data_IF_493772101604
#
_entry.id   IF_493772101604
#
_cell.length_a   1.000
_cell.length_b   1.000
_cell.length_c   1.000
_cell.angle_alpha   90.00
_cell.angle_beta   90.00
_cell.angle_gamma   90.00
#
_symmetry.space_group_name_H-M   'P 1'
#
loop_
_entity.id
_entity.type
_entity.pdbx_description
1 polymer ?
#
# COMPACT_ATOMS: atom_id res chain seq x y z
N UNK A 1 -3.15 1.19 -3.12
CA UNK A 1 -3.71 0.20 -2.02
C UNK A 1 -2.77 -0.58 -2.05
N UNK A 2 -2.84 -1.12 -0.69
CA UNK A 2 -1.68 -1.53 0.22
C UNK A 2 -2.38 -3.08 0.58
N UNK A 3 -1.52 -4.19 1.19
CA UNK A 3 -2.07 -5.44 1.60
C UNK A 3 -1.26 -5.88 2.52
N UNK A 4 -0.95 -5.96 4.04
CA UNK A 4 0.13 -6.55 4.94
C UNK A 4 -0.44 -6.03 6.01
N UNK A 5 0.84 -7.33 7.39
CA UNK A 5 0.33 -7.08 8.14
C UNK A 5 1.41 -5.65 8.89
N UNK A 6 0.36 -5.09 9.86
CA UNK A 6 0.51 -3.95 10.58
C UNK A 6 0.92 -4.00 12.04
N UNK A 7 1.02 -2.48 12.72
CA UNK A 7 0.63 -2.47 13.93
C UNK A 7 -0.52 -1.67 14.47
N UNK A 8 -1.23 -1.58 15.27
CA UNK A 8 -2.20 -0.45 15.62
C UNK A 8 -2.49 -0.41 17.24
N UNK A 9 -2.35 0.65 17.44
CA UNK A 9 -2.38 1.23 19.00
C UNK A 9 -3.27 2.87 19.31
N UNK A 10 -3.55 2.66 20.64
CA UNK A 10 -4.08 4.27 21.28
C UNK A 10 -3.00 4.69 22.01
N UNK A 11 -1.81 5.66 21.64
CA UNK A 11 -1.16 6.42 22.60
C UNK A 11 -1.44 7.44 23.24
N UNK A 12 -1.41 7.95 24.63
CA UNK A 12 -1.72 9.07 25.00
C UNK A 12 -2.45 8.55 26.44
N UNK A 13 -2.55 9.59 27.74
CA UNK A 13 -2.66 9.46 28.71
C UNK A 13 -4.17 9.81 29.26
N UNK A 14 -4.37 10.96 29.07
CA UNK A 14 -5.18 12.53 28.52
C UNK A 14 -5.62 12.52 27.31
N UNK A 15 -4.82 12.94 26.24
CA UNK A 15 -5.17 12.89 24.85
C UNK A 15 -5.30 11.65 24.31
N UNK A 16 -6.12 10.89 23.94
CA UNK A 16 -6.05 9.37 23.41
C UNK A 16 -5.72 9.92 21.56
N UNK A 17 -4.90 9.32 21.02
CA UNK A 17 -4.82 9.21 19.63
C UNK A 17 -4.65 7.60 19.23
N UNK A 18 -5.78 7.09 17.91
CA UNK A 18 -5.56 5.67 17.35
C UNK A 18 -4.28 6.08 16.26
N UNK A 19 -3.73 5.31 16.43
CA UNK A 19 -2.28 5.07 15.43
C UNK A 19 -1.98 3.43 14.53
N UNK A 20 -1.58 3.71 13.68
CA UNK A 20 -0.77 2.53 13.17
C UNK A 20 0.44 2.75 12.34
N UNK A 21 1.40 1.63 12.80
CA UNK A 21 2.85 1.20 12.28
C UNK A 21 3.45 -0.04 11.91
N UNK A 22 4.43 0.30 10.71
CA UNK A 22 4.80 -1.04 10.39
C UNK A 22 5.14 -0.83 8.87
N UNK A 23 5.69 -1.93 8.47
CA UNK A 23 6.45 -1.50 6.84
C UNK A 23 5.11 -1.28 5.99
N UNK A 24 4.14 -1.93 6.02
CA UNK A 24 2.45 -1.86 5.07
C UNK A 24 2.21 -0.60 5.49
N UNK A 25 2.48 0.14 6.51
CA UNK A 25 2.09 1.73 6.22
C UNK A 25 3.44 3.06 5.66
N UNK A 26 4.49 2.09 5.34
CA UNK A 26 5.41 2.70 4.66
C UNK A 26 5.59 2.61 3.48
N UNK A 27 5.49 0.89 3.17
CA UNK A 27 4.88 0.81 1.60
C UNK A 27 3.70 1.64 1.26
N UNK A 28 2.74 1.42 1.71
CA UNK A 28 1.47 2.46 1.38
C UNK A 28 1.35 3.68 1.09
N UNK A 29 2.47 4.49 1.92
CA UNK A 29 2.85 6.08 1.70
C UNK A 29 3.70 6.17 0.25
N UNK A 30 4.50 5.32 0.14
CA UNK A 30 5.94 5.14 -1.11
C UNK A 30 5.09 4.51 -1.99
N UNK A 31 4.03 4.37 -2.65
CA UNK A 31 3.08 4.19 -3.09
C UNK A 31 2.04 5.51 -4.06
N UNK A 32 2.23 6.04 -2.75
CA UNK A 32 1.22 7.10 -2.72
C UNK A 32 1.81 8.40 -3.53
N UNK A 33 2.97 8.13 -2.89
CA UNK A 33 3.80 8.74 -3.77
C UNK A 33 4.85 9.11 -5.45
N UNK A 34 4.42 7.63 -5.59
CA UNK A 34 4.44 7.25 -6.98
C UNK A 34 3.65 6.73 -7.76
N UNK A 35 2.39 7.34 -6.96
CA UNK A 35 0.81 6.98 -8.14
C UNK A 35 0.83 7.97 -9.09
N UNK A 36 0.24 7.79 -10.31
CA UNK A 36 -0.31 8.96 -11.34
C UNK A 36 -1.63 9.44 -10.81
N UNK A 37 -1.52 10.94 -11.05
CA UNK A 37 -3.34 11.82 -10.55
C UNK A 37 -4.00 11.44 -11.44
N UNK A 38 -5.34 11.09 -10.64
CA UNK A 38 -6.23 10.46 -10.56
C UNK A 38 -6.26 8.75 -11.29
N UNK A 39 -5.33 8.37 -11.04
CA UNK A 39 -5.11 7.06 -10.85
C UNK A 39 -4.99 5.68 -9.85
N UNK A 40 -5.79 4.84 -9.52
CA UNK A 40 -5.69 3.93 -8.78
C UNK A 40 -4.03 3.07 -8.84
N UNK A 41 -3.36 3.24 -7.71
CA UNK A 41 -1.83 2.10 -7.93
C UNK A 41 -2.25 1.50 -6.93
N UNK A 42 -2.26 -0.11 -7.22
CA UNK A 42 -2.54 -1.41 -6.31
C UNK A 42 -1.11 -2.33 -6.36
N UNK A 43 -0.86 -2.64 -5.24
CA UNK A 43 0.46 -3.51 -4.83
C UNK A 43 0.19 -4.71 -5.32
N UNK A 44 1.24 -5.51 -5.67
CA UNK A 44 1.15 -7.28 -5.92
C UNK A 44 0.45 -7.99 -4.89
N UNK A 45 0.65 -7.45 -3.16
CA UNK A 45 -0.01 -8.14 -2.15
C UNK A 45 -1.40 -7.84 -2.36
N UNK A 46 -1.90 -7.02 -2.78
CA UNK A 46 -3.18 -6.47 -2.72
C UNK A 46 -4.03 -7.20 -4.36
N UNK A 47 -3.41 -7.33 -5.51
CA UNK A 47 -3.39 -8.16 -6.77
C UNK A 47 -3.89 -9.45 -6.19
N UNK A 48 -3.75 -10.14 -5.40
CA UNK A 48 -3.61 -11.46 -5.18
C UNK A 48 -4.99 -11.62 -4.35
N UNK A 49 -5.33 -10.57 -3.60
CA UNK A 49 -6.64 -10.66 -3.48
C UNK A 49 -8.29 -10.14 -3.54
N UNK A 50 -7.76 -9.59 -5.21
CA UNK A 50 -8.77 -9.28 -5.87
C UNK A 50 -9.32 -10.37 -6.58
N UNK A 51 -8.75 -11.30 -6.86
CA UNK A 51 -9.11 -12.66 -7.57
C UNK A 51 -9.58 -12.08 -9.26
N UNK A 52 -9.01 -11.25 -9.85
CA UNK A 52 -9.42 -10.85 -11.25
C UNK A 52 -10.49 -10.44 -11.58
N UNK A 53 -11.38 -9.71 -10.28
CA UNK A 53 -12.28 -8.99 -10.40
C UNK A 53 -12.32 -7.46 -11.09
N UNK A 54 -11.08 -7.03 -11.39
CA UNK A 54 -10.45 -5.59 -11.99
C UNK A 54 -9.48 -5.95 -12.99
N UNK A 55 -9.77 -5.17 -14.16
CA UNK A 55 -8.32 -5.20 -14.90
C UNK A 55 -7.40 -3.93 -14.18
N UNK A 56 -6.41 -4.45 -14.75
CA UNK A 56 -4.89 -3.45 -14.35
C UNK A 56 -3.55 -3.83 -15.06
N UNK A 57 -3.31 -2.72 -15.29
CA UNK A 57 -1.79 -2.64 -15.83
C UNK A 57 -0.80 -2.52 -14.95
N UNK A 58 0.50 -3.31 -15.40
CA UNK A 58 2.10 -3.23 -14.12
C UNK A 58 2.32 -1.81 -14.90
N UNK A 59 2.44 -1.14 -13.31
CA UNK A 59 3.42 0.23 -13.33
C UNK A 59 4.47 0.10 -12.63
N UNK A 60 5.55 -0.44 -13.35
CA UNK A 60 7.02 -0.69 -12.56
C UNK A 60 7.01 -0.90 -11.26
N UNK A 61 8.11 -0.98 -10.77
CA UNK A 61 8.41 -1.93 -8.99
C UNK A 61 8.48 -0.71 -8.30
N UNK A 62 8.70 -1.07 -7.23
CA UNK A 62 8.89 0.01 -5.84
C UNK A 62 10.04 -1.02 -4.63
N UNK A 63 10.92 -0.43 -4.21
CA UNK A 63 11.60 -0.96 -3.50
C UNK A 63 11.23 -0.90 -2.03
N UNK A 64 10.89 -1.79 -1.13
CA UNK A 64 10.32 -1.59 -0.04
C UNK A 64 11.40 -1.04 1.33
N UNK A 65 11.31 -0.62 2.58
CA UNK A 65 11.71 -0.48 3.57
C UNK A 65 13.23 -1.12 3.92
N UNK A 66 12.43 -2.60 3.35
CA UNK A 66 13.33 -3.79 3.50
C UNK A 66 14.32 -4.37 2.43
N UNK A 67 14.13 -3.50 1.50
CA UNK A 67 15.15 -3.63 0.21
C UNK A 67 14.32 -4.59 -0.78
N UNK A 68 12.94 -5.13 -0.69
CA UNK A 68 12.49 -6.11 -1.35
C UNK A 68 12.10 -5.14 -2.65
N UNK A 69 11.86 -5.67 -4.07
CA UNK A 69 11.31 -5.14 -4.64
C UNK A 69 9.51 -5.52 -4.72
N UNK A 70 8.81 -4.54 -4.84
CA UNK A 70 7.74 -5.18 -4.96
C UNK A 70 7.02 -4.53 -6.29
N UNK A 71 6.32 -5.01 -7.38
CA UNK A 71 5.43 -4.80 -8.17
C UNK A 71 4.47 -4.20 -8.55
N UNK A 72 4.18 -2.87 -8.96
CA UNK A 72 2.71 -2.34 -8.84
C UNK A 72 2.05 -2.65 -10.09
N UNK A 73 0.89 -1.62 -9.72
CA UNK A 73 -0.53 -2.22 -10.96
C UNK A 73 -1.07 -0.99 -10.99
N UNK A 74 -1.73 -0.15 -12.21
CA UNK A 74 -3.01 0.53 -12.56
C UNK A 74 -3.90 -0.05 -12.67
N UNK A 75 -4.84 0.14 -11.93
CA UNK A 75 -6.46 -0.11 -12.37
C UNK A 75 -6.93 0.23 -13.81
N UNK A 76 -7.51 0.33 -14.29
CA UNK A 76 -7.92 0.73 -15.44
C UNK A 76 -9.20 0.85 -14.85
N UNK A 77 -9.95 1.67 -15.49
CA UNK A 77 -11.60 2.48 -15.00
C UNK A 77 -12.57 2.26 -16.13
#
# INVERSE_FOLDING_TARGET
VHTGPLVAGVVGRRKYSYDIWGETVTIAGLMEQHSKASGINISADTVRYLNGAYDYQPNGEQETGEGRMMAMYQLEM
#
